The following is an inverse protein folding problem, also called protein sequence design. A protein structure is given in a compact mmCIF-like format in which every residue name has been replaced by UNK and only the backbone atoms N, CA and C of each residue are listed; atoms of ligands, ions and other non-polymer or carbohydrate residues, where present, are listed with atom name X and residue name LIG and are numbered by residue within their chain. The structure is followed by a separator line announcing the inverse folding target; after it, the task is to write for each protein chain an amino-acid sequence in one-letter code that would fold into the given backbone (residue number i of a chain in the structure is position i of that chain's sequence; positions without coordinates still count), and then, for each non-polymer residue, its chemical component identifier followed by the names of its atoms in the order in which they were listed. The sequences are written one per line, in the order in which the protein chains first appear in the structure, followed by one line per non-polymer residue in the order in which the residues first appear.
data_IF_141792223725
#
_entry.id   IF_141792223725
#
_cell.length_a   1.000
_cell.length_b   1.000
_cell.length_c   1.000
_cell.angle_alpha   90.00
_cell.angle_beta   90.00
_cell.angle_gamma   90.00
#
_symmetry.space_group_name_H-M   'P 1'
#
loop_
_entity.id
_entity.type
_entity.pdbx_description
1 polymer ?
#
# COMPACT_ATOMS: atom_id res chain seq x y z
N UNK A 1 -16.24 -66.11 52.69
CA UNK A 1 -16.43 -65.91 51.27
C UNK A 1 -17.20 -64.57 51.34
N UNK A 2 -16.33 -63.59 51.30
CA UNK A 2 -16.34 -62.12 51.02
C UNK A 2 -16.55 -61.58 49.62
N UNK A 3 -17.42 -61.37 49.34
CA UNK A 3 -17.36 -60.27 47.73
C UNK A 3 -16.53 -59.35 47.47
N UNK A 4 -15.69 -59.15 47.07
CA UNK A 4 -14.83 -57.96 46.67
C UNK A 4 -15.97 -57.21 45.16
N UNK A 5 -16.71 -55.73 45.22
CA UNK A 5 -17.02 -55.69 44.00
C UNK A 5 -15.97 -54.73 43.79
N UNK A 6 -15.43 -55.31 42.38
CA UNK A 6 -14.58 -54.23 41.89
C UNK A 6 -14.92 -52.95 41.11
N UNK A 7 -14.56 -51.95 41.72
CA UNK A 7 -15.34 -50.38 40.84
C UNK A 7 -14.43 -50.46 39.76
N UNK A 8 -14.95 -50.07 38.74
CA UNK A 8 -14.29 -49.63 37.08
C UNK A 8 -13.92 -48.61 36.84
N UNK A 9 -12.44 -47.86 37.07
CA UNK A 9 -11.53 -47.08 37.00
C UNK A 9 -11.49 -46.19 35.49
N UNK A 10 -12.94 -45.92 35.33
CA UNK A 10 -12.71 -44.62 34.11
C UNK A 10 -11.87 -44.22 34.00
N UNK A 11 -10.67 -44.72 33.39
CA UNK A 11 -9.22 -43.91 32.41
C UNK A 11 -9.91 -42.61 31.90
N UNK A 12 -10.48 -41.55 31.96
CA UNK A 12 -10.44 -40.46 31.20
C UNK A 12 -9.19 -39.95 30.41
N UNK A 13 -8.50 -40.50 29.50
CA UNK A 13 -7.75 -40.49 28.42
C UNK A 13 -7.98 -38.64 28.15
N UNK A 14 -8.44 -37.62 28.80
CA UNK A 14 -8.73 -35.85 27.90
C UNK A 14 -7.59 -36.19 26.59
N UNK A 15 -7.49 -36.52 25.70
CA UNK A 15 -6.78 -36.20 24.85
C UNK A 15 -6.82 -34.74 24.35
N UNK A 16 -5.61 -34.25 25.14
CA UNK A 16 -5.36 -33.00 24.99
C UNK A 16 -4.74 -32.50 23.23
N UNK A 17 -5.59 -32.11 22.65
CA UNK A 17 -5.25 -31.83 21.09
C UNK A 17 -4.35 -30.87 21.21
N UNK A 18 -3.24 -31.55 20.64
CA UNK A 18 -1.99 -30.09 20.64
C UNK A 18 -2.47 -29.70 19.25
N UNK A 19 -2.59 -28.23 19.91
CA UNK A 19 -3.10 -27.28 18.72
C UNK A 19 -1.91 -26.81 17.71
N UNK A 20 -2.16 -27.68 16.95
CA UNK A 20 -1.38 -26.98 15.30
C UNK A 20 -1.16 -25.61 15.10
N UNK A 21 -0.65 -25.25 15.50
CA UNK A 21 -0.39 -23.38 14.95
C UNK A 21 0.03 -23.75 13.22
N UNK A 22 -1.07 -23.36 12.27
CA UNK A 22 -0.02 -23.51 11.59
C UNK A 22 0.48 -22.56 10.63
N UNK A 23 2.29 -23.22 10.06
CA UNK A 23 3.69 -22.25 10.00
C UNK A 23 3.05 -21.90 8.69
N UNK A 24 2.56 -20.54 8.37
CA UNK A 24 2.58 -19.47 7.48
C UNK A 24 3.95 -19.31 6.62
N UNK A 25 4.40 -19.62 5.82
CA UNK A 25 5.55 -18.49 5.02
C UNK A 25 5.29 -17.75 3.95
N UNK A 26 4.85 -16.78 4.00
CA UNK A 26 3.85 -15.66 3.38
C UNK A 26 2.71 -15.97 2.65
N UNK A 27 2.25 -16.24 1.44
CA UNK A 27 1.32 -16.88 0.76
C UNK A 27 1.15 -18.10 0.77
N UNK A 28 2.07 -19.23 1.47
CA UNK A 28 2.24 -20.59 1.02
C UNK A 28 1.99 -21.28 2.71
N UNK A 29 1.19 -21.61 2.49
CA UNK A 29 0.81 -22.89 3.52
C UNK A 29 1.49 -24.24 3.60
N UNK A 30 2.16 -24.11 4.79
CA UNK A 30 3.06 -25.59 4.98
C UNK A 30 2.14 -26.20 5.51
N UNK A 31 2.20 -27.79 5.29
CA UNK A 31 1.88 -28.99 5.52
C UNK A 31 2.61 -29.56 6.82
N UNK A 32 2.09 -29.26 8.05
CA UNK A 32 2.48 -29.97 9.23
C UNK A 32 2.06 -30.94 9.93
N UNK A 33 2.77 -31.90 9.76
CA UNK A 33 2.23 -33.52 10.97
C UNK A 33 2.72 -33.38 11.95
N UNK A 34 2.21 -34.10 13.22
CA UNK A 34 2.09 -34.37 14.78
C UNK A 34 2.80 -35.23 14.47
N UNK A 35 4.40 -35.52 14.95
CA UNK A 35 5.18 -36.93 14.96
C UNK A 35 5.79 -36.80 16.69
N UNK A 36 5.05 -37.55 17.84
CA UNK A 36 5.99 -37.83 18.90
C UNK A 36 6.10 -36.40 19.61
N UNK A 37 4.80 -35.71 19.46
CA UNK A 37 4.39 -34.58 19.85
C UNK A 37 5.35 -33.49 19.36
N UNK A 38 6.06 -33.77 17.97
CA UNK A 38 6.93 -32.25 17.25
C UNK A 38 5.99 -32.03 16.36
N UNK A 39 6.18 -31.16 15.97
CA UNK A 39 5.77 -30.40 15.16
C UNK A 39 6.83 -30.74 13.47
N UNK A 40 6.32 -31.57 12.50
CA UNK A 40 7.07 -31.86 10.91
C UNK A 40 6.67 -31.42 9.76
N UNK A 41 7.07 -30.93 9.09
CA UNK A 41 7.13 -29.87 7.72
C UNK A 41 7.20 -30.37 6.60
N UNK A 42 6.26 -31.07 5.69
CA UNK A 42 6.51 -30.91 4.24
C UNK A 42 7.45 -30.61 3.47
N UNK A 43 8.55 -30.93 3.36
CA UNK A 43 9.39 -30.38 3.04
C UNK A 43 9.40 -29.86 1.50
N UNK A 44 8.52 -30.19 0.52
CA UNK A 44 7.94 -29.63 -0.61
C UNK A 44 7.39 -28.39 -0.49
N UNK A 45 6.70 -28.03 0.36
CA UNK A 45 6.10 -26.74 0.78
C UNK A 45 7.33 -25.74 1.23
N UNK A 46 8.08 -26.34 2.55
CA UNK A 46 9.13 -25.45 2.97
C UNK A 46 10.02 -25.16 1.57
N UNK A 47 10.60 -25.70 0.67
CA UNK A 47 11.67 -25.63 -0.09
C UNK A 47 10.83 -24.89 -1.17
N UNK A 48 9.23 -24.53 -1.55
CA UNK A 48 8.74 -23.77 -2.45
C UNK A 48 8.95 -22.40 -1.46
N UNK A 49 8.54 -22.28 -0.28
CA UNK A 49 8.53 -20.96 0.32
C UNK A 49 9.87 -20.23 0.57
N UNK A 50 10.98 -20.95 0.27
CA UNK A 50 12.56 -21.01 0.55
C UNK A 50 13.11 -20.39 -0.89
N UNK A 51 12.31 -20.56 -2.16
CA UNK A 51 12.68 -20.47 -3.29
C UNK A 51 13.63 -21.79 -4.02
N UNK A 52 13.62 -22.80 -3.43
CA UNK A 52 14.40 -24.00 -3.88
C UNK A 52 13.63 -24.65 -5.08
N UNK A 53 14.72 -25.29 -5.66
CA UNK A 53 14.10 -25.72 -7.22
C UNK A 53 13.10 -27.19 -6.85
N UNK A 54 14.00 -27.40 -5.61
CA UNK A 54 13.20 -29.11 -5.71
C UNK A 54 13.52 -28.89 -3.95
N UNK A 55 12.60 -29.96 -3.23
CA UNK A 55 12.73 -30.66 -1.79
C UNK A 55 13.88 -30.81 -1.81
N UNK A 56 14.55 -32.14 -2.06
CA UNK A 56 15.90 -32.44 -2.42
C UNK A 56 17.17 -31.99 -2.41
N UNK A 57 17.30 -30.52 -2.86
CA UNK A 57 18.17 -29.60 -2.39
C UNK A 57 18.16 -28.37 -1.56
N UNK A 58 16.71 -28.92 -0.38
CA UNK A 58 17.37 -28.34 0.53
C UNK A 58 17.64 -29.44 1.70
N UNK A 59 16.67 -30.24 1.38
CA UNK A 59 17.00 -31.47 2.82
C UNK A 59 18.71 -32.33 2.27
N UNK A 60 19.18 -32.06 1.06
CA UNK A 60 20.26 -32.85 1.23
C UNK A 60 21.67 -32.01 2.31
N UNK A 61 21.44 -30.74 2.54
CA UNK A 61 21.84 -30.34 3.13
C UNK A 61 21.73 -30.33 5.00
N UNK A 62 20.97 -30.96 5.32
CA UNK A 62 19.94 -31.16 6.50
C UNK A 62 20.79 -32.41 7.30
N UNK A 63 20.59 -32.57 8.67
CA UNK A 63 21.06 -33.85 9.39
C UNK A 63 20.33 -35.05 8.98
N UNK A 64 20.60 -36.42 9.44
CA UNK A 64 19.75 -37.28 9.33
C UNK A 64 18.57 -37.62 10.13
N UNK A 65 18.94 -36.75 11.43
CA UNK A 65 18.17 -36.61 12.79
C UNK A 65 16.78 -35.33 11.95
N UNK A 66 17.16 -34.43 11.43
CA UNK A 66 16.37 -33.31 10.93
C UNK A 66 15.56 -33.52 9.70
N UNK A 67 15.52 -34.83 9.23
CA UNK A 67 14.84 -35.19 8.10
C UNK A 67 13.93 -36.38 8.20
N UNK A 68 13.02 -36.95 7.49
CA UNK A 68 12.94 -38.19 7.46
C UNK A 68 11.52 -38.10 6.38
N UNK A 69 10.59 -39.18 6.13
CA UNK A 69 9.74 -39.41 5.39
C UNK A 69 8.61 -39.95 6.05
N UNK A 70 7.08 -39.43 5.75
CA UNK A 70 5.58 -39.62 5.95
C UNK A 70 4.67 -39.86 4.50
N UNK A 71 3.62 -40.66 5.19
CA UNK A 71 2.41 -41.07 4.27
C UNK A 71 1.57 -39.38 4.48
N UNK A 72 1.31 -38.89 3.43
CA UNK A 72 0.49 -37.75 3.67
C UNK A 72 -0.07 -37.50 2.84
N UNK A 73 -1.75 -37.57 3.07
CA UNK A 73 -3.02 -37.29 2.19
C UNK A 73 -2.78 -36.15 1.15
N UNK A 74 -2.87 -36.25 0.29
CA UNK A 74 -2.74 -35.54 -1.11
C UNK A 74 -4.33 -35.37 -1.70
N UNK A 75 -4.65 -34.60 -2.59
CA UNK A 75 -5.66 -34.61 -3.77
C UNK A 75 -5.47 -35.62 -4.76
N UNK A 76 -4.38 -36.48 -4.93
CA UNK A 76 -4.07 -37.92 -5.21
C UNK A 76 -3.94 -39.14 -4.77
N UNK A 77 -4.54 -38.65 -3.27
CA UNK A 77 -4.35 -39.85 -2.29
C UNK A 77 -3.33 -39.76 -1.55
N UNK A 78 -2.69 -41.23 -0.96
CA UNK A 78 -1.72 -41.34 0.36
C UNK A 78 -0.67 -41.30 -0.54
N UNK A 79 0.51 -40.40 -0.03
CA UNK A 79 1.66 -40.51 -1.11
C UNK A 79 2.47 -40.26 0.24
N UNK A 80 4.01 -40.66 -0.10
CA UNK A 80 5.06 -40.99 0.58
C UNK A 80 6.15 -39.46 0.61
N UNK A 81 6.11 -38.09 1.37
CA UNK A 81 6.52 -37.30 0.97
C UNK A 81 7.90 -36.68 1.98
N UNK A 82 8.63 -36.30 1.65
CA UNK A 82 9.82 -36.08 2.54
C UNK A 82 9.35 -34.83 3.62
N UNK A 83 9.72 -35.16 4.65
CA UNK A 83 9.31 -34.41 6.08
C UNK A 83 10.74 -34.05 6.50
N UNK A 84 10.67 -32.57 7.38
CA UNK A 84 11.44 -31.87 8.35
C UNK A 84 10.93 -31.43 9.35
N UNK A 85 11.78 -31.59 10.63
CA UNK A 85 11.55 -31.34 12.08
C UNK A 85 11.78 -29.74 11.94
N UNK A 86 11.43 -29.23 13.56
CA UNK A 86 11.73 -27.79 13.38
C UNK A 86 13.34 -27.60 13.28
N UNK A 87 14.31 -28.47 14.33
CA UNK A 87 15.38 -27.82 13.43
C UNK A 87 16.02 -27.94 12.13
N UNK A 88 15.37 -28.76 11.68
CA UNK A 88 15.84 -28.50 9.85
C UNK A 88 15.46 -27.50 9.15
N UNK A 89 14.07 -27.15 9.62
CA UNK A 89 13.34 -26.18 8.84
C UNK A 89 14.25 -24.66 9.64
N UNK A 90 14.61 -24.70 10.87
CA UNK A 90 15.78 -23.72 10.92
C UNK A 90 16.87 -23.39 10.64
N UNK A 91 17.92 -24.51 10.09
CA UNK A 91 18.98 -25.00 9.73
C UNK A 91 19.03 -24.50 7.99
N UNK A 92 17.70 -24.65 7.38
CA UNK A 92 17.19 -24.51 6.09
C UNK A 92 16.76 -22.80 5.73
N UNK A 93 16.86 -22.39 6.88
CA UNK A 93 16.61 -21.02 6.88
C UNK A 93 17.74 -20.27 6.66
N UNK A 94 18.61 -20.46 7.80
CA UNK A 94 19.58 -20.10 8.57
C UNK A 94 20.57 -19.96 7.00
N UNK A 95 20.56 -20.72 5.81
CA UNK A 95 21.00 -21.01 5.11
C UNK A 95 20.70 -20.30 3.73
N UNK A 96 19.15 -20.11 3.75
CA UNK A 96 18.74 -19.55 2.38
C UNK A 96 18.87 -18.16 2.35
N UNK A 97 19.10 -18.11 0.73
CA UNK A 97 19.79 -16.13 0.05
C UNK A 97 18.67 -15.50 0.04
N UNK A 98 17.08 -16.02 0.22
CA UNK A 98 15.94 -15.03 -0.16
C UNK A 98 16.21 -14.39 1.37
N UNK A 99 15.55 -12.73 0.88
CA UNK A 99 15.55 -11.50 1.63
C UNK A 99 14.89 -11.77 2.80
N UNK A 100 13.33 -12.11 2.52
CA UNK A 100 12.90 -12.82 3.96
C UNK A 100 13.47 -13.43 5.15
N UNK A 101 14.39 -14.71 4.61
CA UNK A 101 14.98 -15.12 5.24
C UNK A 101 15.91 -14.30 5.79
N UNK A 102 16.66 -13.82 5.30
CA UNK A 102 17.68 -12.84 5.79
C UNK A 102 17.51 -11.77 6.84
N UNK A 103 16.11 -11.34 6.87
CA UNK A 103 15.47 -10.72 8.04
C UNK A 103 15.14 -11.60 8.94
N UNK A 104 15.09 -12.72 9.13
CA UNK A 104 14.53 -13.54 10.27
C UNK A 104 15.71 -14.14 10.62
N UNK A 105 16.71 -14.42 10.03
CA UNK A 105 18.33 -14.61 10.32
C UNK A 105 18.94 -13.52 11.05
N UNK A 106 18.51 -12.56 11.01
CA UNK A 106 19.33 -10.99 11.52
C UNK A 106 18.05 -10.94 12.74
N UNK A 107 17.11 -10.77 12.84
CA UNK A 107 16.63 -10.88 13.92
C UNK A 107 16.69 -12.08 14.90
N UNK A 108 17.11 -13.02 14.51
CA UNK A 108 17.22 -14.13 15.57
C UNK A 108 18.67 -13.63 16.12
N UNK A 109 19.55 -13.51 15.35
CA UNK A 109 21.49 -13.18 15.50
C UNK A 109 21.55 -12.22 16.47
N UNK A 110 20.70 -10.79 16.34
CA UNK A 110 20.92 -9.52 16.82
C UNK A 110 19.66 -9.35 17.97
N UNK A 111 18.81 -10.33 17.81
CA UNK A 111 17.99 -9.31 19.00
C UNK A 111 17.52 -10.76 19.56
N UNK A 112 17.29 -12.12 19.61
CA UNK A 112 16.79 -13.04 20.12
C UNK A 112 17.74 -14.17 21.16
N UNK A 113 18.92 -14.49 19.75
CA UNK A 113 20.14 -15.00 20.93
C UNK A 113 20.44 -13.85 22.08
N UNK A 114 20.66 -12.86 21.49
CA UNK A 114 21.49 -11.63 22.80
C UNK A 114 20.44 -11.43 24.30
N UNK A 115 19.17 -11.37 23.82
CA UNK A 115 18.18 -11.42 24.50
C UNK A 115 18.12 -12.62 25.28
N UNK A 116 17.64 -14.13 24.65
CA UNK A 116 18.12 -14.93 25.99
C UNK A 116 19.43 -14.95 26.00
N UNK A 117 20.06 -14.93 26.14
CA UNK A 117 22.18 -15.10 26.78
C UNK A 117 21.99 -13.68 27.81
N UNK A 118 21.28 -12.57 27.63
CA UNK A 118 21.00 -11.79 28.65
C UNK A 118 20.22 -11.81 30.09
N UNK A 119 19.17 -12.57 29.73
CA UNK A 119 18.29 -12.84 30.21
C UNK A 119 17.15 -13.89 30.35
N UNK A 120 18.40 -15.13 30.19
CA UNK A 120 17.77 -16.40 30.31
C UNK A 120 16.23 -16.52 29.33
N UNK A 121 15.82 -15.39 28.96
CA UNK A 121 14.39 -16.05 28.11
C UNK A 121 14.56 -14.58 27.33
N UNK A 122 13.79 -15.01 26.23
CA UNK A 122 13.12 -13.66 25.14
C UNK A 122 11.75 -13.60 25.38
N UNK A 123 11.28 -12.47 25.96
CA UNK A 123 9.79 -11.94 25.47
C UNK A 123 9.49 -11.42 24.45
N UNK A 124 8.46 -12.15 23.83
CA UNK A 124 8.37 -11.59 22.32
C UNK A 124 6.83 -10.46 22.73
N UNK A 125 7.17 -8.86 22.54
CA UNK A 125 6.50 -7.97 22.58
C UNK A 125 5.75 -7.32 21.47
N UNK A 126 5.31 -8.74 20.82
CA UNK A 126 4.20 -8.79 19.41
C UNK A 126 5.40 -8.69 18.17
N UNK A 127 6.73 -8.85 18.45
CA UNK A 127 8.11 -8.52 17.09
C UNK A 127 7.39 -9.67 16.28
N UNK A 128 7.41 -11.00 16.97
CA UNK A 128 7.80 -12.27 16.03
C UNK A 128 5.99 -11.79 14.90
N UNK A 129 4.92 -11.72 15.51
CA UNK A 129 3.71 -11.08 15.06
C UNK A 129 4.19 -10.19 13.80
N UNK A 130 4.85 -9.26 14.11
CA UNK A 130 5.31 -7.98 12.89
C UNK A 130 6.36 -8.88 12.05
N UNK A 131 7.31 -9.49 12.41
CA UNK A 131 7.77 -10.45 11.34
C UNK A 131 7.38 -11.37 10.61
N UNK A 132 6.61 -11.78 11.50
CA UNK A 132 5.43 -12.82 10.39
C UNK A 132 5.04 -12.28 9.51
N UNK A 133 4.53 -10.94 9.78
CA UNK A 133 3.33 -10.43 8.51
C UNK A 133 4.44 -9.37 7.82
N UNK A 134 5.63 -9.33 7.87
CA UNK A 134 6.67 -8.77 7.11
C UNK A 134 7.14 -9.78 5.97
N UNK A 135 6.96 -11.40 6.83
CA UNK A 135 7.40 -12.39 5.73
C UNK A 135 6.46 -12.90 4.88
N UNK A 136 4.54 -11.48 5.22
CA UNK A 136 3.60 -11.96 4.26
C UNK A 136 3.46 -10.71 3.39
N UNK A 137 4.48 -10.10 3.02
CA UNK A 137 4.37 -8.36 2.69
C UNK A 137 3.71 -8.90 0.87
N UNK A 138 3.20 -9.59 0.39
CA UNK A 138 2.22 -9.21 -0.97
C UNK A 138 1.66 -7.95 -0.78
N UNK A 139 0.71 -7.96 0.31
CA UNK A 139 -0.51 -7.56 0.05
C UNK A 139 -0.40 -6.36 0.82
N UNK A 140 0.26 -5.86 1.72
CA UNK A 140 0.13 -4.44 3.00
C UNK A 140 1.33 -3.79 2.21
N UNK A 141 2.05 -4.28 1.09
CA UNK A 141 3.30 -2.93 0.31
C UNK A 141 2.28 -2.92 -1.17
N UNK A 142 0.88 -3.59 -1.40
CA UNK A 142 0.10 -3.24 -2.36
C UNK A 142 -0.53 -2.18 -2.08
N UNK A 143 -1.31 -1.96 -0.61
CA UNK A 143 -2.16 -1.03 -0.11
C UNK A 143 -1.48 -0.10 0.12
N UNK A 144 -0.01 0.23 0.40
CA UNK A 144 0.92 1.09 0.41
C UNK A 144 0.52 1.98 -0.89
N UNK A 145 0.87 0.81 -1.62
CA UNK A 145 1.24 1.42 -3.57
C UNK A 145 -0.10 2.09 -3.84
N UNK A 146 -1.17 1.83 -3.56
CA UNK A 146 -2.62 2.40 -4.34
C UNK A 146 -2.37 3.52 -2.75
N UNK A 147 -2.33 3.31 -1.71
CA UNK A 147 -2.17 4.97 -1.02
C UNK A 147 -1.12 5.69 -1.72
N UNK A 148 0.01 5.55 -1.97
CA UNK A 148 0.88 6.75 -2.89
C UNK A 148 0.44 6.67 -4.18
N UNK A 149 -0.22 6.10 -5.15
CA UNK A 149 -0.81 6.25 -6.16
C UNK A 149 -1.81 7.16 -6.36
N UNK A 150 -3.15 7.05 -5.71
CA UNK A 150 -3.80 8.35 -5.07
C UNK A 150 -3.03 9.32 -4.70
N UNK A 151 -2.16 9.24 -3.57
CA UNK A 151 -1.60 10.75 -2.88
C UNK A 151 -1.19 11.59 -4.45
N UNK A 152 -0.75 10.87 -5.77
CA UNK A 152 -0.50 11.68 -6.67
C UNK A 152 -1.14 13.11 -7.16
N UNK A 153 -2.50 12.55 -7.11
CA UNK A 153 -3.68 13.40 -7.06
C UNK A 153 -4.13 14.41 -6.07
N UNK A 154 -2.79 14.01 -4.96
CA UNK A 154 -2.85 15.76 -4.09
C UNK A 154 -1.55 16.07 -4.11
N UNK A 155 -1.72 17.57 -4.16
CA UNK A 155 -0.70 18.74 -3.92
C UNK A 155 0.39 17.81 -3.47
N UNK A 156 2.02 17.97 -3.54
CA UNK A 156 2.91 17.40 -3.07
C UNK A 156 3.48 17.76 -2.01
N UNK A 157 2.58 19.58 -1.18
CA UNK A 157 2.55 19.69 0.58
C UNK A 157 1.59 18.88 0.92
N UNK A 158 0.47 18.35 0.35
CA UNK A 158 -0.48 17.75 1.31
C UNK A 158 -0.53 16.24 1.48
N UNK A 159 0.48 15.68 0.55
CA UNK A 159 0.70 14.31 -0.25
C UNK A 159 0.99 13.33 1.17
N UNK A 160 1.86 14.06 2.38
CA UNK A 160 1.94 13.02 4.02
C UNK A 160 1.24 13.19 4.40
N UNK A 161 -0.02 14.61 4.44
CA UNK A 161 -0.84 14.52 5.60
C UNK A 161 -1.87 13.49 4.90
N UNK A 162 -2.39 13.57 3.28
CA UNK A 162 -3.18 12.58 3.03
C UNK A 162 -2.66 11.36 3.23
N UNK A 163 -1.28 10.46 3.16
CA UNK A 163 -1.23 9.11 3.39
C UNK A 163 -1.63 8.91 4.71
N UNK A 164 -1.03 9.67 5.62
CA UNK A 164 -1.67 9.63 7.11
C UNK A 164 -3.08 9.35 7.74
N UNK A 165 -3.80 10.32 7.16
CA UNK A 165 -4.99 10.21 7.15
C UNK A 165 -5.57 9.00 6.14
N UNK A 166 -5.20 8.66 5.74
CA UNK A 166 -5.54 6.95 4.76
C UNK A 166 -4.86 6.22 5.57
N UNK A 167 -4.02 6.07 6.34
CA UNK A 167 -3.73 4.95 7.13
C UNK A 167 -4.93 4.74 8.37
N UNK A 168 -5.28 5.95 8.88
CA UNK A 168 -5.85 6.08 10.18
C UNK A 168 -7.05 6.04 10.01
N UNK A 169 -8.15 5.95 8.56
CA UNK A 169 -9.37 5.77 8.53
C UNK A 169 -8.87 4.60 8.17
N UNK A 170 -8.24 3.41 7.66
CA UNK A 170 -7.92 2.15 7.13
C UNK A 170 -8.20 1.58 8.85
N UNK A 171 -7.53 2.35 9.77
CA UNK A 171 -7.36 1.47 10.92
C UNK A 171 -8.88 1.51 12.08
N UNK A 172 -9.38 2.64 11.53
CA UNK A 172 -10.58 2.70 11.82
C UNK A 172 -11.76 1.71 11.63
N UNK A 173 -11.53 1.74 9.82
CA UNK A 173 -12.86 1.41 9.02
C UNK A 173 -13.03 -0.07 9.35
N UNK A 174 -11.44 -1.01 9.59
CA UNK A 174 -11.18 -2.20 9.90
C UNK A 174 -11.08 -2.56 11.21
N UNK A 175 -11.24 -1.90 12.17
CA UNK A 175 -10.64 -1.96 13.86
C UNK A 175 -9.55 -2.51 13.80
N UNK A 176 -8.58 -1.84 13.22
CA UNK A 176 -7.04 -2.77 13.36
C UNK A 176 -5.87 -1.72 13.89
N UNK A 177 -5.24 -2.20 14.80
CA UNK A 177 -4.02 -1.08 15.57
C UNK A 177 -3.97 -0.22 14.69
N UNK A 178 -3.23 -0.89 13.42
CA UNK A 178 -2.41 -1.19 12.05
C UNK A 178 -2.68 -1.65 11.21
N UNK A 179 -2.01 -0.45 9.68
CA UNK A 179 -2.74 -0.74 8.58
C UNK A 179 -1.86 -2.45 7.67
N UNK A 180 -0.79 -2.71 8.48
CA UNK A 180 -0.49 -3.93 7.97
C UNK A 180 -0.87 -4.99 8.86
N UNK A 181 -1.93 -5.14 10.00
CA UNK A 181 -2.73 -6.11 10.56
C UNK A 181 -4.08 -6.22 10.07
N UNK A 182 -4.28 -5.42 8.88
CA UNK A 182 -5.40 -5.68 8.04
C UNK A 182 -5.41 -7.28 7.35
N UNK A 183 -6.69 -8.05 7.98
CA UNK A 183 -6.52 -9.45 7.77
C UNK A 183 -6.74 -9.79 6.17
N UNK A 184 -6.37 -10.69 5.62
CA UNK A 184 -5.73 -11.22 3.91
C UNK A 184 -7.47 -11.26 3.00
N UNK A 185 -8.55 -11.51 4.18
CA UNK A 185 -10.02 -11.42 4.11
C UNK A 185 -10.37 -10.50 3.90
N UNK A 186 -10.28 -9.08 4.11
CA UNK A 186 -10.33 -8.09 3.94
C UNK A 186 -9.37 -6.66 3.12
N UNK A 187 -8.71 -8.12 2.46
CA UNK A 187 -7.73 -7.03 1.79
C UNK A 187 -7.99 -6.34 0.36
N UNK A 188 -9.43 -6.95 -0.03
CA UNK A 188 -9.61 -6.57 -1.44
C UNK A 188 -10.83 -5.25 -1.14
N UNK A 189 -11.62 -5.52 0.33
CA UNK A 189 -12.05 -4.24 0.69
C UNK A 189 -11.17 -3.11 1.24
N UNK A 190 -10.38 -3.37 1.12
CA UNK A 190 -9.51 -2.05 2.31
C UNK A 190 -8.87 -1.33 0.49
N UNK A 191 -7.98 -2.26 -0.41
CA UNK A 191 -7.93 -1.61 -1.68
C UNK A 191 -8.76 -0.93 -2.54
N UNK A 192 -9.88 -1.40 -2.22
CA UNK A 192 -11.48 -0.80 -2.63
C UNK A 192 -11.62 0.94 -1.60
N UNK A 193 -11.33 0.62 -0.65
CA UNK A 193 -12.05 1.67 0.07
C UNK A 193 -11.17 2.79 -0.25
N UNK A 194 -9.60 2.66 -0.31
CA UNK A 194 -8.67 3.58 -0.54
C UNK A 194 -8.93 4.10 -2.48
N UNK A 195 -9.01 3.45 -3.23
CA UNK A 195 -9.60 3.70 -4.80
C UNK A 195 -11.01 4.44 -4.68
N UNK A 196 -11.86 4.32 -3.80
CA UNK A 196 -13.20 5.15 -3.97
C UNK A 196 -13.18 5.90 -2.88
N UNK A 197 -11.92 6.42 -2.29
CA UNK A 197 -11.92 7.48 -1.56
C UNK A 197 -12.26 8.95 -2.26
N UNK A 198 -12.95 10.01 -1.99
CA UNK A 198 -12.89 11.15 -2.36
C UNK A 198 -11.69 11.91 -1.79
N UNK A 199 -11.23 12.66 -2.74
CA UNK A 199 -10.23 13.64 -2.38
C UNK A 199 -10.94 14.68 -1.86
N UNK A 200 -11.63 14.79 -1.00
CA UNK A 200 -12.22 16.36 -0.29
C UNK A 200 -11.83 17.77 0.15
N UNK A 201 -12.03 18.65 0.13
CA UNK A 201 -11.47 19.88 0.15
C UNK A 201 -10.61 20.17 1.28
N UNK A 202 -10.39 19.25 2.05
CA UNK A 202 -8.91 19.38 3.12
C UNK A 202 -7.61 19.16 2.63
N UNK A 203 -7.84 18.17 1.08
CA UNK A 203 -6.42 17.89 0.42
C UNK A 203 -6.65 18.77 -1.02
N UNK A 204 -7.29 19.33 -0.95
CA UNK A 204 -7.70 20.00 -2.31
C UNK A 204 -6.03 21.18 -1.99
N UNK A 205 -5.46 21.27 -2.45
CA UNK A 205 -4.46 23.07 -2.34
C UNK A 205 -5.20 24.09 -1.97
N UNK A 206 -4.64 24.75 -0.94
CA UNK A 206 -5.38 26.24 -1.24
C UNK A 206 -5.26 26.63 -2.22
N UNK A 207 -6.57 27.02 -2.57
CA UNK A 207 -6.39 28.14 -3.23
C UNK A 207 -6.14 29.16 -4.25
N UNK A 208 -5.16 28.95 -4.75
CA UNK A 208 -4.24 29.93 -5.21
C UNK A 208 -4.17 31.34 -4.84
N UNK A 209 -3.53 32.10 -3.50
CA UNK A 209 -4.51 33.42 -3.04
C UNK A 209 -5.38 33.91 -4.02
N UNK A 210 -6.30 33.72 -3.68
CA UNK A 210 -7.39 34.22 -4.78
C UNK A 210 -7.09 35.64 -5.10
N UNK A 211 -7.04 36.08 -6.28
CA UNK A 211 -6.32 37.91 -5.92
C UNK A 211 -7.67 38.28 -5.52
N UNK A 212 -6.88 39.10 -4.94
CA UNK A 212 -8.10 39.88 -3.81
C UNK A 212 -8.53 41.13 -4.60
N UNK A 213 -9.65 41.04 -4.77
CA UNK A 213 -10.68 42.27 -5.62
C UNK A 213 -10.50 43.27 -4.24
N UNK A 214 -9.85 44.68 -4.98
CA UNK A 214 -9.94 45.83 -3.94
C UNK A 214 -11.92 45.78 -2.94
N UNK A 215 -11.13 45.32 -2.05
CA UNK A 215 -12.45 45.94 -0.59
C UNK A 215 -13.15 47.01 -1.05
N UNK A 216 -12.95 48.29 -1.54
CA UNK A 216 -13.72 49.64 -1.90
C UNK A 216 -13.71 49.55 -3.47
N UNK A 217 -14.83 48.90 -4.17
CA UNK A 217 -15.19 49.36 -5.24
C UNK A 217 -15.77 50.57 -5.53
N UNK A 218 -15.27 51.76 -6.41
CA UNK A 218 -16.64 52.60 -6.68
C UNK A 218 -16.95 51.91 -7.70
N UNK A 219 -18.56 52.81 -7.97
CA UNK A 219 -19.77 52.18 -8.75
C UNK A 219 -18.95 51.80 -10.13
N UNK A 220 -17.85 52.58 -10.82
CA UNK A 220 -17.85 52.43 -12.15
C UNK A 220 -16.01 51.98 -12.29
N UNK A 221 -15.49 51.29 -11.62
CA UNK A 221 -14.14 50.81 -11.62
C UNK A 221 -14.85 48.67 -12.00
N UNK A 222 -14.23 48.49 -13.19
CA UNK A 222 -14.42 47.43 -13.71
C UNK A 222 -13.00 46.51 -13.43
N UNK A 223 -12.95 45.46 -13.74
CA UNK A 223 -12.00 44.47 -13.38
C UNK A 223 -11.81 43.14 -14.21
N UNK A 224 -10.83 42.60 -15.14
CA UNK A 224 -10.80 41.56 -15.83
C UNK A 224 -10.27 40.90 -15.04
N UNK A 225 -10.26 39.66 -14.78
CA UNK A 225 -9.60 37.93 -14.25
C UNK A 225 -9.56 37.03 -15.14
N UNK A 226 -7.88 36.96 -15.54
CA UNK A 226 -7.36 35.76 -16.41
C UNK A 226 -6.43 34.88 -15.77
N UNK A 227 -6.43 33.70 -16.15
CA UNK A 227 -4.92 33.00 -15.74
C UNK A 227 -3.91 33.04 -17.10
N UNK A 228 -2.60 33.08 -16.75
CA UNK A 228 -1.79 33.47 -17.41
C UNK A 228 -1.37 32.16 -17.64
N UNK A 229 -0.24 32.08 -18.75
CA UNK A 229 0.67 30.71 -19.39
C UNK A 229 0.96 29.93 -18.20
N UNK A 230 1.19 30.48 -16.98
CA UNK A 230 2.00 29.51 -16.33
C UNK A 230 0.28 29.26 -15.13
N UNK A 231 -0.78 29.55 -14.86
CA UNK A 231 -1.58 29.06 -14.74
C UNK A 231 -2.15 29.86 -13.36
N UNK A 232 -1.34 31.07 -13.20
CA UNK A 232 -1.71 31.72 -12.36
C UNK A 232 -3.11 32.50 -12.78
N UNK A 233 -3.75 32.92 -11.85
CA UNK A 233 -4.96 34.24 -11.80
C UNK A 233 -3.98 35.88 -11.77
N UNK A 234 -4.79 36.25 -12.50
CA UNK A 234 -4.14 37.31 -12.88
C UNK A 234 -5.66 38.70 -12.77
N UNK A 235 -5.32 40.00 -12.31
CA UNK A 235 -6.16 41.36 -12.18
C UNK A 235 -5.33 41.98 -12.95
N UNK A 236 -6.73 42.59 -14.05
CA UNK A 236 -6.24 43.81 -14.51
C UNK A 236 -7.41 44.99 -14.52
N UNK A 237 -7.24 46.14 -13.82
CA UNK A 237 -8.07 47.15 -14.36
C UNK A 237 -8.69 47.56 -15.87
N UNK A 238 -10.44 47.67 -15.88
CA UNK A 238 -10.38 48.06 -17.33
C UNK A 238 -11.36 49.09 -17.62
N UNK A 239 -10.96 50.26 -17.85
CA UNK A 239 -11.92 51.42 -18.33
C UNK A 239 -12.99 51.32 -18.50
N UNK A 240 -13.70 52.26 -17.86
CA UNK A 240 -15.09 52.55 -18.05
C UNK A 240 -16.14 52.26 -19.89
N UNK A 241 -15.29 53.44 -20.33
CA UNK A 241 -15.30 53.17 -22.08
C UNK A 241 -14.29 52.24 -22.73
N UNK A 242 -14.39 50.87 -21.67
CA UNK A 242 -13.79 49.89 -22.74
C UNK A 242 -14.65 48.45 -22.83
N UNK A 243 -14.71 48.06 -24.18
CA UNK A 243 -15.41 46.91 -24.28
C UNK A 243 -14.86 45.57 -24.09
N UNK A 244 -15.95 44.83 -23.65
CA UNK A 244 -15.65 43.25 -23.35
C UNK A 244 -16.62 42.74 -24.08
N UNK A 245 -15.78 41.76 -25.46
CA UNK A 245 -16.14 41.01 -26.31
C UNK A 245 -15.76 39.99 -26.35
N UNK A 246 -16.44 38.96 -27.17
CA UNK A 246 -16.15 37.42 -27.94
C UNK A 246 -15.02 38.30 -29.50
N UNK A 247 -13.78 37.73 -29.75
CA UNK A 247 -13.15 38.05 -31.06
C UNK A 247 -14.28 37.85 -32.57
N UNK A 248 -15.27 37.04 -32.52
CA UNK A 248 -16.65 37.55 -33.52
C UNK A 248 -17.39 38.31 -33.07
N UNK A 249 -17.71 38.76 -31.98
CA UNK A 249 -18.42 40.18 -31.60
C UNK A 249 -17.89 41.74 -32.00
N UNK A 250 -16.08 41.54 -31.48
CA UNK A 250 -15.33 42.19 -32.22
C UNK A 250 -15.52 42.53 -33.76
N UNK A 251 -15.78 41.55 -34.54
CA UNK A 251 -15.21 41.26 -35.93
C UNK A 251 -16.68 41.89 -36.34
N UNK A 252 -18.00 41.65 -35.55
CA UNK A 252 -18.99 42.18 -36.30
C UNK A 252 -19.38 43.88 -35.84
N UNK A 253 -18.92 44.17 -34.57
CA UNK A 253 -18.73 45.30 -33.96
C UNK A 253 -17.84 46.06 -35.33
N UNK A 254 -17.07 45.80 -35.18
CA UNK A 254 -16.02 46.70 -36.49
C UNK A 254 -16.74 46.81 -37.74
N UNK A 255 -17.75 45.69 -38.57
CA UNK A 255 -18.03 45.68 -40.05
C UNK A 255 -19.33 46.35 -40.16
N UNK A 256 -20.21 46.42 -38.92
CA UNK A 256 -21.61 46.93 -39.28
C UNK A 256 -21.72 48.17 -39.24
N UNK A 257 -22.83 48.59 -40.20
CA UNK A 257 -23.40 50.15 -40.49
C UNK A 257 -23.13 50.98 -39.00
N UNK A 258 -23.54 50.41 -38.04
CA UNK A 258 -23.64 51.52 -36.93
C UNK A 258 -22.64 50.53 -35.69
N UNK A 259 -21.39 50.52 -36.36
CA UNK A 259 -20.07 49.46 -35.48
C UNK A 259 -19.62 50.60 -34.61
N UNK A 260 -18.86 49.77 -33.92
CA UNK A 260 -17.42 50.63 -33.17
C UNK A 260 -16.55 51.62 -34.61
N UNK A 261 -16.93 52.77 -34.41
CA UNK A 261 -15.61 53.12 -35.17
C UNK A 261 -14.11 53.60 -35.06
N UNK A 262 -13.74 52.57 -35.11
CA UNK A 262 -12.30 52.65 -34.92
C UNK A 262 -11.49 53.64 -36.28
N UNK A 263 -10.30 54.18 -35.33
CA UNK A 263 -9.86 54.90 -36.55
C UNK A 263 -8.69 54.42 -36.81
N UNK A 264 -8.48 54.23 -38.29
CA UNK A 264 -7.62 53.73 -38.97
C UNK A 264 -5.99 53.25 -38.75
N UNK A 265 -6.11 54.36 -38.15
CA UNK A 265 -4.26 54.31 -36.93
C UNK A 265 -4.52 53.21 -36.09
N UNK A 266 -5.68 53.49 -35.50
CA UNK A 266 -5.49 52.35 -34.10
C UNK A 266 -5.95 50.54 -34.77
N UNK A 267 -6.41 50.00 -36.12
CA UNK A 267 -6.39 49.24 -36.85
C UNK A 267 -4.85 48.61 -37.08
N UNK A 268 -4.28 49.66 -37.59
CA UNK A 268 -3.05 49.69 -38.01
C UNK A 268 -2.10 48.75 -36.86
N UNK A 269 -2.19 49.79 -35.44
CA UNK A 269 -1.55 49.60 -34.17
C UNK A 269 -2.05 47.87 -34.00
N UNK A 270 -3.47 47.49 -33.84
CA UNK A 270 -4.09 45.99 -33.36
C UNK A 270 -3.47 45.08 -34.87
N UNK A 271 -3.33 45.32 -36.07
CA UNK A 271 -3.10 44.30 -37.15
C UNK A 271 -1.11 44.28 -36.89
N UNK A 272 -0.18 45.00 -36.29
CA UNK A 272 1.39 45.24 -35.92
C UNK A 272 1.23 43.81 -34.82
N UNK A 273 0.47 44.59 -33.74
CA UNK A 273 0.54 43.48 -32.62
C UNK A 273 0.00 42.45 -32.49
N UNK A 274 -0.91 42.08 -33.64
CA UNK A 274 -1.14 40.41 -34.09
C UNK A 274 -0.37 39.79 -34.85
N UNK A 275 0.32 40.10 -35.96
CA UNK A 275 1.29 39.82 -36.65
C UNK A 275 2.57 39.80 -35.46
N UNK A 276 2.70 40.49 -34.48
CA UNK A 276 4.13 40.10 -33.83
C UNK A 276 3.55 39.02 -33.23
N UNK A 277 2.26 38.46 -31.92
CA UNK A 277 2.11 37.11 -31.71
C UNK A 277 2.19 35.90 -32.61
N UNK A 278 2.02 36.36 -33.86
CA UNK A 278 1.73 35.43 -34.46
C UNK A 278 2.55 34.20 -35.14
N UNK A 279 3.84 35.37 -34.69
CA UNK A 279 5.37 34.34 -34.57
C UNK A 279 5.40 33.05 -33.96
N UNK A 280 4.90 33.63 -32.75
CA UNK A 280 5.11 32.84 -31.33
C UNK A 280 4.71 31.47 -31.53
N UNK A 281 3.65 31.02 -32.74
CA UNK A 281 2.96 30.13 -32.28
C UNK A 281 3.21 28.64 -33.66
N UNK A 282 4.51 29.28 -34.37
CA UNK A 282 5.22 28.56 -35.42
C UNK A 282 6.38 28.05 -35.05
N UNK A 283 7.06 28.33 -34.15
CA UNK A 283 8.48 28.04 -33.49
C UNK A 283 8.17 26.99 -31.74
N UNK A 284 7.26 26.65 -31.59
CA UNK A 284 6.97 25.67 -30.98
C UNK A 284 6.16 24.40 -31.43
#
# INVERSE_FOLDING_TARGET
MINATAIPIENNVQSRTAQIIPFKFGKQQVRTLLIDDQPWFVAADVSSALEYRIAGDMTRNLDEDEKGTQIVRTLGGEQEMLVINESGLYSAILRSRKVEAKRFKKWVTAEVLPAIRKHGRYEDHGKMTMLMEQLSLGQFNIIKGVIRDKAKAVPTENRQSFQLVMHNRLHTRFNVARTELIPASEFESACSFVAAYAIEGEFLGREGKGVELPTELSPTQRFIVFTDGAGNRQIQPVPIDAYVMSPMQFLGAIAGENGIHVPPAALFDFALAAMARLKWKVAA
#
